data_IF_608562248023
#
_entry.id   IF_608562248023
#
_cell.length_a   1.000
_cell.length_b   1.000
_cell.length_c   1.000
_cell.angle_alpha   90.00
_cell.angle_beta   90.00
_cell.angle_gamma   90.00
#
_symmetry.space_group_name_H-M   'P 1'
#
loop_
_entity.id
_entity.type
_entity.pdbx_description
1 polymer ?
#
# COMPACT_ATOMS: atom_id res chain seq x y z
N UNK A 1 24.99 -20.55 0.27
CA UNK A 1 23.53 -20.10 -0.41
C UNK A 1 22.34 -20.45 -0.34
N UNK A 2 21.86 -21.39 0.24
CA UNK A 2 20.91 -21.92 1.18
C UNK A 2 19.90 -21.31 2.16
N UNK A 3 20.85 -20.45 2.89
CA UNK A 3 20.65 -19.59 4.42
C UNK A 3 20.16 -18.13 3.61
N UNK A 4 20.99 -18.12 2.59
CA UNK A 4 20.52 -16.50 1.82
C UNK A 4 18.63 -16.86 0.91
N UNK A 5 18.80 -17.59 0.34
CA UNK A 5 17.51 -17.83 -0.63
C UNK A 5 16.19 -17.89 0.74
N UNK A 6 16.71 -18.45 2.21
CA UNK A 6 15.69 -18.24 2.87
C UNK A 6 15.49 -16.84 3.86
N UNK A 7 16.31 -16.13 3.13
CA UNK A 7 16.37 -14.71 3.73
C UNK A 7 15.50 -13.39 2.89
N UNK A 8 15.88 -14.30 1.60
CA UNK A 8 14.91 -13.49 0.22
C UNK A 8 13.45 -13.85 0.16
N UNK A 9 13.44 -15.01 0.42
CA UNK A 9 11.55 -15.60 0.21
C UNK A 9 10.69 -14.83 0.64
N UNK A 10 10.96 -14.29 1.78
CA UNK A 10 9.77 -13.83 2.76
C UNK A 10 9.40 -12.07 2.33
N UNK A 11 10.53 -11.59 1.81
CA UNK A 11 9.99 -9.99 1.37
C UNK A 11 10.09 -10.08 0.11
N UNK A 12 10.33 -11.28 -0.89
CA UNK A 12 9.42 -11.43 -2.58
C UNK A 12 8.32 -11.95 -2.20
N UNK A 13 7.87 -12.88 -2.11
CA UNK A 13 6.01 -13.44 -1.46
C UNK A 13 5.61 -12.21 -0.86
N UNK A 14 5.91 -11.56 0.29
CA UNK A 14 5.45 -10.06 0.98
C UNK A 14 5.31 -9.08 -0.84
N UNK A 15 6.31 -9.15 -1.23
CA UNK A 15 5.97 -8.17 -2.58
C UNK A 15 4.60 -8.40 -3.80
N UNK A 16 4.88 -9.82 -3.97
CA UNK A 16 4.34 -10.91 -5.13
C UNK A 16 2.58 -10.54 -4.74
N UNK A 17 2.35 -10.72 -3.43
CA UNK A 17 0.80 -10.33 -2.11
C UNK A 17 0.33 -9.23 -2.36
N UNK A 18 1.45 -8.16 -1.87
CA UNK A 18 1.29 -6.48 -1.98
C UNK A 18 0.46 -6.29 -3.20
N UNK A 19 1.50 -6.76 -4.26
CA UNK A 19 1.32 -6.29 -5.68
C UNK A 19 -0.23 -6.49 -6.65
N UNK A 20 -0.48 -8.06 -6.31
CA UNK A 20 -0.99 -8.73 -6.82
C UNK A 20 -2.38 -7.81 -5.81
N UNK A 21 -2.49 -8.05 -4.57
CA UNK A 21 -3.64 -7.23 -3.89
C UNK A 21 -3.88 -5.61 -4.54
N UNK A 22 -2.87 -4.93 -4.17
CA UNK A 22 -2.93 -3.43 -4.95
C UNK A 22 -3.34 -3.52 -6.12
N UNK A 23 -3.41 -4.28 -7.11
CA UNK A 23 -3.63 -4.14 -8.68
C UNK A 23 -5.00 -4.63 -8.84
N UNK A 24 -5.72 -5.67 -7.55
CA UNK A 24 -6.95 -5.72 -7.52
C UNK A 24 -7.80 -4.87 -7.06
N UNK A 25 -7.07 -3.88 -5.71
CA UNK A 25 -7.52 -3.02 -4.99
C UNK A 25 -8.03 -1.76 -5.99
N UNK A 26 -6.84 -1.33 -6.54
CA UNK A 26 -7.04 -0.13 -8.02
C UNK A 26 -8.31 -0.69 -8.62
N UNK A 27 -8.02 -1.40 -9.61
CA UNK A 27 -8.90 -1.98 -10.70
C UNK A 27 -10.02 -2.20 -10.05
N UNK A 28 -10.76 -2.57 -8.74
CA UNK A 28 -12.17 -2.83 -7.98
C UNK A 28 -12.43 -1.51 -7.81
N UNK A 29 -11.91 -0.76 -7.23
CA UNK A 29 -11.99 0.60 -7.26
C UNK A 29 -12.76 1.54 -8.24
N UNK A 30 -12.53 1.44 -9.33
CA UNK A 30 -12.37 2.04 -10.84
C UNK A 30 -13.27 1.34 -11.52
N UNK A 31 -13.74 0.08 -11.28
CA UNK A 31 -14.87 -0.65 -11.87
C UNK A 31 -16.38 -0.26 -11.06
N UNK A 32 -15.48 -0.01 -9.64
CA UNK A 32 -16.87 -0.44 -9.08
C UNK A 32 -17.59 1.63 -8.98
N UNK A 33 -16.31 2.40 -8.66
CA UNK A 33 -17.41 3.86 -8.97
C UNK A 33 -17.87 4.08 -10.86
N UNK A 34 -17.55 3.48 -11.83
CA UNK A 34 -17.84 3.42 -12.96
C UNK A 34 -19.56 2.71 -12.99
N UNK A 35 -19.64 1.23 -12.43
CA UNK A 35 -20.93 0.95 -12.09
C UNK A 35 -21.37 1.87 -11.26
N UNK A 36 -21.54 2.14 -10.48
CA UNK A 36 -22.15 3.03 -9.51
C UNK A 36 -22.60 4.32 -10.73
N UNK A 37 -22.32 4.70 -11.60
CA UNK A 37 -22.77 6.00 -12.27
C UNK A 37 -21.71 7.31 -11.53
N UNK A 38 -20.58 7.31 -11.09
CA UNK A 38 -19.80 8.20 -10.59
C UNK A 38 -19.27 8.90 -11.91
N UNK A 39 -19.65 10.17 -11.69
CA UNK A 39 -19.46 11.36 -12.87
C UNK A 39 -17.61 10.59 -12.99
N UNK A 40 -17.26 11.10 -14.43
CA UNK A 40 -15.66 11.51 -14.38
C UNK A 40 -14.61 11.89 -13.40
N UNK A 41 -14.97 13.38 -12.65
CA UNK A 41 -14.62 14.16 -11.81
C UNK A 41 -13.83 13.18 -10.91
N UNK A 42 -15.37 12.86 -10.32
CA UNK A 42 -15.35 11.92 -9.03
C UNK A 42 -14.43 10.76 -8.76
N UNK A 43 -14.23 9.49 -10.11
CA UNK A 43 -13.24 9.30 -10.74
C UNK A 43 -12.03 9.46 -10.35
N UNK A 44 -11.71 10.62 -11.23
CA UNK A 44 -10.53 10.65 -10.70
C UNK A 44 -10.09 11.77 -9.77
N UNK A 45 -10.79 12.33 -8.85
CA UNK A 45 -10.90 12.33 -7.55
C UNK A 45 -10.33 12.00 -6.58
N UNK A 46 -10.96 10.80 -6.54
CA UNK A 46 -10.65 8.94 -5.90
C UNK A 46 -9.60 8.23 -6.15
N UNK A 47 -8.83 8.39 -7.73
CA UNK A 47 -7.89 8.17 -8.12
C UNK A 47 -6.32 8.81 -7.76
N UNK A 48 -6.65 10.71 -7.84
CA UNK A 48 -5.53 11.15 -7.33
C UNK A 48 -5.70 10.75 -5.86
N UNK A 49 -6.80 11.05 -5.30
CA UNK A 49 -6.21 11.00 -3.70
C UNK A 49 -5.33 9.69 -3.20
N UNK A 50 -5.63 8.53 -3.77
CA UNK A 50 -4.76 7.58 -3.99
C UNK A 50 -3.52 7.61 -4.04
N UNK A 51 -2.82 8.38 -5.28
CA UNK A 51 -1.45 8.34 -5.84
C UNK A 51 -1.00 9.77 -4.86
N UNK A 52 -2.01 10.78 -4.61
CA UNK A 52 -1.36 11.86 -3.66
C UNK A 52 -1.02 10.96 -1.71
N UNK A 53 -1.62 10.07 -1.65
CA UNK A 53 -0.87 9.71 -0.37
C UNK A 53 -0.15 8.46 -0.76
N UNK A 54 -0.20 8.20 -1.31
CA UNK A 54 1.41 7.52 -2.11
C UNK A 54 2.56 8.38 -2.01
N UNK A 55 2.64 9.50 -2.76
CA UNK A 55 3.76 10.10 -3.29
C UNK A 55 3.55 10.97 -1.79
N UNK A 56 2.94 11.18 -0.80
CA UNK A 56 3.34 11.48 0.80
C UNK A 56 4.04 10.31 1.46
N UNK A 57 3.20 9.46 1.66
CA UNK A 57 4.12 8.42 2.19
C UNK A 57 5.58 7.92 1.38
N UNK A 58 5.69 7.79 0.26
CA UNK A 58 7.32 8.16 -0.09
C UNK A 58 8.31 9.19 -0.05
N UNK A 59 7.49 9.88 0.13
CA UNK A 59 8.08 11.37 0.88
C UNK A 59 8.69 10.97 2.52
N UNK A 60 7.62 10.94 3.19
CA UNK A 60 7.71 10.92 4.41
C UNK A 60 8.30 10.17 5.70
N UNK A 61 7.35 9.06 5.02
CA UNK A 61 7.50 7.41 5.80
C UNK A 61 8.37 7.10 6.14
N UNK A 62 9.75 7.08 5.68
CA UNK A 62 11.09 6.61 5.86
C UNK A 62 11.20 7.10 7.28
N UNK A 63 11.49 8.30 7.57
CA UNK A 63 11.96 8.78 8.48
C UNK A 63 11.10 8.31 9.94
N UNK A 64 10.15 7.97 9.49
CA UNK A 64 9.15 6.79 10.70
C UNK A 64 9.68 5.63 10.43
N UNK A 65 9.72 4.92 9.93
CA UNK A 65 10.06 3.44 9.71
C UNK A 65 11.04 3.53 9.99
N UNK A 66 12.45 4.34 10.25
CA UNK A 66 14.04 4.13 10.49
C UNK A 66 13.89 4.38 12.18
N UNK A 67 13.28 4.86 12.44
CA UNK A 67 13.10 4.71 14.52
C UNK A 67 12.41 3.40 15.13
N UNK A 68 11.76 2.89 13.78
CA UNK A 68 10.81 1.03 14.27
C UNK A 68 11.54 0.06 13.35
N UNK A 69 11.68 -1.22 14.26
CA UNK A 69 11.89 -2.40 14.22
C UNK A 69 10.77 -2.68 12.50
N UNK A 70 11.47 -2.54 10.88
CA UNK A 70 10.83 -3.21 10.45
C UNK A 70 9.75 -4.13 9.98
N UNK A 71 9.97 -5.04 11.46
CA UNK A 71 8.56 -5.92 11.46
C UNK A 71 7.22 -5.69 11.75
N UNK A 72 7.66 -4.86 12.30
CA UNK A 72 6.20 -3.40 13.41
C UNK A 72 5.63 -2.73 12.37
N UNK A 73 6.16 -2.14 11.77
CA UNK A 73 6.20 -0.91 10.46
C UNK A 73 5.42 -1.77 9.80
N UNK A 74 5.64 -2.71 9.19
CA UNK A 74 5.19 -4.21 8.65
C UNK A 74 3.71 -4.25 8.31
N UNK A 75 3.69 -4.54 10.12
CA UNK A 75 2.66 -5.30 10.51
C UNK A 75 1.22 -4.29 10.70
N UNK A 76 1.69 -3.11 10.71
CA UNK A 76 0.62 -1.60 11.27
C UNK A 76 0.67 -1.23 9.81
N UNK A 77 1.19 -0.65 9.02
CA UNK A 77 0.80 -0.49 7.84
C UNK A 77 -0.40 -1.53 6.47
N UNK A 78 0.48 -3.01 7.30
CA UNK A 78 -0.18 -3.89 6.18
C UNK A 78 -1.82 -4.34 6.98
N UNK A 79 -1.93 -3.88 8.31
CA UNK A 79 -3.23 -4.04 8.84
C UNK A 79 -4.17 -2.60 8.59
N UNK A 80 -3.43 -1.65 8.59
CA UNK A 80 -4.15 -0.31 7.92
C UNK A 80 -4.85 -0.59 6.85
N UNK A 81 -4.05 -0.87 5.94
CA UNK A 81 -4.10 -1.41 4.30
C UNK A 81 -5.73 -2.39 4.30
N UNK A 82 -5.55 -3.68 5.15
CA UNK A 82 -6.56 -3.75 5.40
C UNK A 82 -7.91 -3.30 5.60
N UNK A 83 -7.52 -2.75 6.61
CA UNK A 83 -8.87 -2.14 7.26
C UNK A 83 -9.27 -0.92 6.42
N UNK A 84 -8.72 -0.61 5.53
CA UNK A 84 -8.88 0.44 4.52
C UNK A 84 -9.51 -0.18 3.42
N UNK A 85 -9.34 -1.46 3.15
CA UNK A 85 -9.75 -2.22 1.85
C UNK A 85 -11.04 -2.90 2.39
N UNK A 86 -10.93 -3.20 3.56
CA UNK A 86 -12.34 -3.54 4.01
C UNK A 86 -13.58 -2.85 4.15
N UNK A 87 -13.19 -1.75 5.06
CA UNK A 87 -14.13 -0.26 4.87
C UNK A 87 -14.79 0.10 3.52
N UNK A 88 -13.81 0.43 2.20
CA UNK A 88 -14.48 0.28 1.17
C UNK A 88 -15.56 -0.74 0.72
N UNK A 89 -14.82 -1.74 1.05
CA UNK A 89 -16.45 -3.09 0.94
C UNK A 89 -17.82 -2.59 1.73
N UNK A 90 -17.28 -1.90 2.45
CA UNK A 90 -18.59 -1.57 3.69
C UNK A 90 -19.37 -0.20 3.57
N UNK A 91 -18.59 0.72 2.92
CA UNK A 91 -19.02 1.89 2.73
C UNK A 91 -19.68 2.36 1.58
N UNK A 92 -20.73 2.85 0.67
CA UNK A 92 -20.96 2.95 -0.26
C UNK A 92 -20.80 4.51 -1.20
N UNK A 93 -20.29 5.24 -0.17
CA UNK A 93 -19.70 6.67 -0.23
C UNK A 93 -18.21 7.13 -0.77
N UNK A 94 -18.71 7.87 -2.48
CA UNK A 94 -17.38 8.11 -2.81
C UNK A 94 -16.58 9.19 -2.22
N UNK A 95 -16.84 9.84 -1.11
CA UNK A 95 -16.36 10.82 -0.39
C UNK A 95 -15.92 10.54 0.28
N UNK A 96 -16.53 9.02 0.94
CA UNK A 96 -15.67 8.89 2.00
C UNK A 96 -14.22 7.51 1.27
N UNK A 97 -14.78 7.32 0.04
CA UNK A 97 -13.60 6.62 -0.31
C UNK A 97 -12.23 7.73 -0.47
N UNK A 98 -12.36 8.63 -1.06
CA UNK A 98 -11.51 10.07 -1.56
C UNK A 98 -10.42 9.60 -0.34
N UNK A 99 -10.92 9.66 1.33
CA UNK A 99 -10.09 9.47 2.59
C UNK A 99 -9.46 8.09 2.43
N UNK A 100 -10.31 7.33 1.84
CA UNK A 100 -9.89 5.33 2.54
C UNK A 100 -8.73 5.64 1.38
N UNK A 101 -8.93 5.82 0.04
CA UNK A 101 -8.05 6.01 -0.87
C UNK A 101 -6.21 6.38 -0.42
N UNK A 102 -6.54 7.68 0.10
CA UNK A 102 -5.81 8.66 0.50
C UNK A 102 -4.86 7.23 1.50
N UNK A 103 -5.01 7.40 2.23
CA UNK A 103 -4.50 6.03 3.73
C UNK A 103 -4.00 5.08 3.21
N UNK A 104 -4.88 4.49 2.37
CA UNK A 104 -4.06 2.86 1.72
C UNK A 104 -3.35 3.57 0.12
N UNK A 105 -3.14 4.66 -0.02
CA UNK A 105 -2.01 4.86 -0.64
C UNK A 105 -0.84 4.94 0.26
N UNK A 106 -0.92 5.93 0.93
CA UNK A 106 0.05 5.99 2.00
C UNK A 106 0.99 4.92 3.05
N UNK A 107 -0.05 3.85 2.83
CA UNK A 107 0.34 2.30 3.49
C UNK A 107 1.26 1.41 2.43
N UNK A 108 0.55 1.91 1.42
CA UNK A 108 1.25 0.90 -0.13
C UNK A 108 2.72 1.78 -0.04
N UNK A 109 3.14 2.77 0.00
CA UNK A 109 4.04 3.16 0.11
C UNK A 109 5.05 3.16 1.11
N UNK A 110 4.48 3.17 2.06
CA UNK A 110 4.99 2.59 3.89
C UNK A 110 5.45 1.41 3.43
N UNK A 111 4.98 0.39 2.86
CA UNK A 111 4.63 -0.79 2.71
C UNK A 111 5.84 -1.42 1.68
N UNK A 112 5.82 -0.90 0.57
CA UNK A 112 7.31 -1.03 -0.22
C UNK A 112 8.52 -0.52 0.53
N UNK A 113 8.16 0.61 0.98
CA UNK A 113 10.01 1.58 1.74
C UNK A 113 10.10 0.11 2.48
N UNK A 114 9.31 -0.25 3.52
CA UNK A 114 9.68 -1.48 4.34
C UNK A 114 10.43 -2.57 4.05
N UNK A 115 9.67 -3.23 2.72
CA UNK A 115 10.00 -4.14 1.81
C UNK A 115 11.84 -3.84 1.46
N UNK A 116 11.58 -2.78 0.53
CA UNK A 116 12.66 -2.38 0.05
C UNK A 116 14.37 -2.21 1.46
N UNK A 117 13.51 -1.22 2.11
CA UNK A 117 14.62 -1.37 3.74
C UNK A 117 15.20 -2.62 3.90
N UNK A 118 14.39 -3.73 3.75
CA UNK A 118 14.53 -4.88 4.57
C UNK A 118 15.65 -6.04 3.52
N UNK A 119 15.49 -5.92 1.86
CA UNK A 119 16.01 -5.81 1.21
C UNK A 119 17.40 -5.57 1.20
N UNK A 120 17.64 -4.21 1.65
CA UNK A 120 18.93 -3.63 1.87
C UNK A 120 19.78 -4.07 2.79
N UNK A 121 19.61 -4.25 3.96
CA UNK A 121 19.61 -5.18 4.67
C UNK A 121 20.58 -6.58 4.85
N UNK A 122 19.22 -7.43 3.53
CA UNK A 122 20.33 -8.68 2.96
C UNK A 122 21.25 -8.51 2.24
N UNK A 123 22.09 -7.12 1.20
CA UNK A 123 22.73 -7.08 0.35
C UNK A 123 23.98 -6.90 1.25
N UNK A 124 24.76 -7.51 0.99
CA UNK A 124 26.34 -6.82 1.45
C UNK A 124 26.90 -6.35 0.77
N UNK A 125 27.45 -5.37 1.60
CA UNK A 125 28.54 -3.80 1.10
C UNK A 125 29.67 -4.80 -0.02
N UNK A 126 29.17 -4.58 -1.12
CA UNK A 126 30.02 -4.14 -2.07
C UNK A 126 30.67 -3.10 -2.65
#
# INVERSE_FOLDING_TARGET
MSSLLRLLIAPFISLACLMLGNGFFVTFTSMRLKLDGASPEMLGLVNAAYYAGFLLGAARIEGLISRVRHIRAFAAFAGILSVATMLQGLIDSPIAWIFIRFVAGLSIAALYIVIESWFLVISPDH
#
